data_IF_241260606386
#
_entry.id   IF_241260606386
#
_cell.length_a   1.000
_cell.length_b   1.000
_cell.length_c   1.000
_cell.angle_alpha   90.00
_cell.angle_beta   90.00
_cell.angle_gamma   90.00
#
_symmetry.space_group_name_H-M   'P 1'
#
loop_
_entity.id
_entity.type
_entity.pdbx_description
1 polymer ?
#
# COMPACT_ATOMS: atom_id res chain seq x y z
N UNK A 1 -0.06 -20.98 -14.13
CA UNK A 1 -0.80 -21.53 -15.09
C UNK A 1 -0.51 -22.40 -15.90
N UNK A 2 -0.96 -23.27 -15.93
CA UNK A 2 -0.72 -24.62 -17.17
C UNK A 2 -0.78 -24.53 -18.29
N UNK A 3 -0.38 -24.60 -19.47
CA UNK A 3 -0.22 -24.77 -20.66
C UNK A 3 -1.44 -25.77 -20.86
N UNK A 4 -2.24 -25.29 -22.27
CA UNK A 4 -3.05 -26.42 -22.42
C UNK A 4 -2.76 -27.82 -23.04
N UNK A 5 -1.72 -28.07 -22.81
CA UNK A 5 -0.86 -29.67 -22.68
C UNK A 5 -0.81 -30.17 -21.34
N UNK A 6 -0.72 -29.30 -20.37
CA UNK A 6 -0.55 -29.41 -18.74
C UNK A 6 1.01 -29.40 -18.62
N UNK A 7 1.35 -28.86 -19.23
CA UNK A 7 2.59 -28.38 -19.40
C UNK A 7 3.25 -27.24 -18.25
N UNK A 8 4.58 -27.00 -17.16
CA UNK A 8 4.33 -25.62 -16.54
C UNK A 8 5.83 -25.22 -17.27
N UNK A 9 5.77 -24.15 -17.66
CA UNK A 9 6.76 -23.19 -18.68
C UNK A 9 6.71 -21.69 -17.60
N UNK A 10 8.01 -22.02 -17.23
CA UNK A 10 8.87 -20.49 -16.74
C UNK A 10 8.15 -19.24 -17.21
N UNK A 11 8.53 -19.69 -18.66
CA UNK A 11 8.00 -18.16 -19.99
C UNK A 11 6.20 -17.96 -19.72
N UNK A 12 5.31 -18.86 -19.69
CA UNK A 12 3.75 -19.02 -19.52
C UNK A 12 3.46 -18.44 -18.13
N UNK A 13 3.89 -18.97 -17.18
CA UNK A 13 4.07 -18.19 -16.22
C UNK A 13 4.28 -16.89 -15.57
N UNK A 14 5.99 -16.43 -16.05
CA UNK A 14 5.74 -15.17 -15.79
C UNK A 14 5.33 -14.28 -16.67
N UNK A 15 4.97 -15.02 -18.20
CA UNK A 15 3.92 -14.09 -18.98
C UNK A 15 2.87 -13.68 -18.32
N UNK A 16 1.97 -14.43 -18.22
CA UNK A 16 0.70 -14.44 -16.85
C UNK A 16 0.68 -13.25 -15.53
N UNK A 17 2.21 -13.36 -14.94
CA UNK A 17 2.56 -12.70 -13.56
C UNK A 17 2.74 -11.15 -14.41
N UNK A 18 3.24 -10.70 -15.38
CA UNK A 18 3.45 -9.61 -15.86
C UNK A 18 2.27 -9.42 -16.35
N UNK A 19 1.41 -10.07 -16.99
CA UNK A 19 -0.48 -9.45 -17.39
C UNK A 19 -0.81 -8.96 -16.21
N UNK A 20 -0.95 -9.93 -15.01
CA UNK A 20 -1.65 -9.76 -13.70
C UNK A 20 -0.90 -8.11 -13.37
N UNK A 21 0.11 -8.06 -13.37
CA UNK A 21 1.33 -6.86 -13.07
C UNK A 21 0.61 -5.91 -13.73
N UNK A 22 0.04 -5.44 -15.29
CA UNK A 22 0.10 -4.31 -15.90
C UNK A 22 -1.25 -3.54 -15.34
N UNK A 23 -2.29 -3.92 -14.63
CA UNK A 23 -3.10 -3.08 -14.24
C UNK A 23 -2.20 -2.52 -13.11
N UNK A 24 -1.52 -2.96 -12.41
CA UNK A 24 -0.77 -2.18 -11.45
C UNK A 24 -0.05 -1.05 -11.90
N UNK A 25 1.08 -1.54 -13.68
CA UNK A 25 1.44 -0.23 -14.34
C UNK A 25 1.67 1.10 -13.92
N UNK A 26 0.15 1.46 -13.91
CA UNK A 26 0.16 2.65 -14.10
C UNK A 26 0.00 3.41 -12.72
N UNK A 27 -0.09 2.69 -11.58
CA UNK A 27 0.15 2.68 -9.93
C UNK A 27 1.64 3.02 -9.84
N UNK A 28 2.41 2.10 -10.14
CA UNK A 28 3.70 2.30 -9.68
C UNK A 28 4.00 3.34 -10.56
N UNK A 29 4.07 3.73 -11.77
CA UNK A 29 4.27 4.56 -12.17
C UNK A 29 4.14 5.53 -11.68
N UNK A 30 3.29 6.11 -10.62
CA UNK A 30 2.87 7.82 -9.83
C UNK A 30 3.52 7.25 -8.54
N UNK A 31 4.05 6.31 -8.44
CA UNK A 31 5.06 5.87 -7.12
C UNK A 31 6.85 6.44 -7.57
N UNK A 32 7.16 5.97 -8.21
CA UNK A 32 8.45 5.83 -8.59
C UNK A 32 8.87 7.52 -9.27
N UNK A 33 8.91 8.57 -8.22
CA UNK A 33 9.32 9.77 -8.94
C UNK A 33 10.78 10.48 -8.45
N UNK A 34 11.27 10.74 -9.78
CA UNK A 34 12.44 11.11 -9.72
C UNK A 34 12.91 11.63 -8.63
N UNK A 35 12.38 12.86 -8.00
CA UNK A 35 12.03 13.66 -7.01
C UNK A 35 11.97 13.52 -5.77
N UNK A 36 11.53 12.28 -5.64
CA UNK A 36 11.20 11.57 -3.93
C UNK A 36 12.32 10.57 -3.29
N UNK A 37 13.07 10.82 -2.35
CA UNK A 37 13.67 9.50 -2.25
C UNK A 37 13.40 8.15 -2.26
N UNK A 38 14.09 7.35 -2.94
CA UNK A 38 13.41 5.67 -3.21
C UNK A 38 13.29 5.04 -2.09
N UNK A 39 13.29 5.65 -1.50
CA UNK A 39 13.32 4.44 0.46
C UNK A 39 11.49 5.16 0.23
N UNK A 40 11.10 6.41 -0.02
CA UNK A 40 9.87 6.87 0.40
C UNK A 40 9.01 6.03 -0.52
N UNK A 41 9.67 5.88 -2.07
CA UNK A 41 8.96 5.20 -2.83
C UNK A 41 8.54 3.81 -2.62
N UNK A 42 10.01 3.53 -2.21
CA UNK A 42 9.63 1.72 -1.26
C UNK A 42 8.61 1.59 -0.88
N UNK A 43 8.63 2.77 -0.06
CA UNK A 43 7.40 2.33 1.34
C UNK A 43 6.25 2.20 0.55
N UNK A 44 5.66 3.87 -0.44
CA UNK A 44 4.70 4.12 -0.63
C UNK A 44 4.24 2.63 -1.88
N UNK A 45 5.08 1.67 -2.36
CA UNK A 45 4.72 0.69 -3.29
C UNK A 45 4.80 -0.69 -2.31
N UNK A 46 5.37 -0.86 -1.13
CA UNK A 46 5.10 -1.90 -0.34
C UNK A 46 3.78 -1.36 0.71
N UNK A 47 3.52 -0.16 0.59
CA UNK A 47 2.27 -0.04 1.56
C UNK A 47 0.93 -0.32 0.65
N UNK A 48 1.04 0.60 -0.62
CA UNK A 48 -0.24 -0.11 -1.87
C UNK A 48 0.05 -1.49 -2.23
N UNK A 49 0.75 -1.91 -1.75
CA UNK A 49 0.62 -3.93 -1.99
C UNK A 49 0.28 -4.72 -0.83
N UNK A 50 -0.14 -3.83 0.14
CA UNK A 50 -0.72 -3.86 1.91
C UNK A 50 0.73 -4.97 2.62
N UNK A 51 2.24 -4.46 1.54
CA UNK A 51 2.96 -5.27 2.00
C UNK A 51 4.37 -4.98 3.33
N UNK A 52 3.92 -3.34 3.75
CA UNK A 52 4.28 -2.95 5.17
C UNK A 52 3.95 -3.82 6.35
N UNK A 53 5.71 -4.24 6.71
CA UNK A 53 5.75 -4.97 7.63
C UNK A 53 4.81 -4.09 9.29
N UNK A 54 3.84 -4.07 8.97
CA UNK A 54 2.97 -2.90 10.01
C UNK A 54 2.72 -3.80 11.50
N UNK A 55 2.52 -5.15 11.14
CA UNK A 55 2.43 -6.01 12.80
C UNK A 55 2.10 -7.43 12.22
N UNK A 56 1.82 -7.59 10.54
CA UNK A 56 1.45 -9.57 10.56
C UNK A 56 2.63 -10.32 10.54
N UNK A 57 4.13 -10.03 10.62
CA UNK A 57 5.16 -10.52 10.79
C UNK A 57 4.98 -10.94 12.39
N UNK A 58 4.42 -9.86 13.24
CA UNK A 58 5.00 -9.76 14.84
C UNK A 58 3.49 -11.10 15.17
N UNK A 59 3.05 -11.35 14.66
CA UNK A 59 1.72 -12.43 14.73
C UNK A 59 2.08 -13.73 14.25
N UNK A 60 3.22 -14.20 13.80
CA UNK A 60 3.40 -15.45 12.88
C UNK A 60 4.65 -16.00 14.24
N UNK A 61 4.84 -15.20 15.32
CA UNK A 61 5.87 -15.21 16.36
C UNK A 61 4.84 -15.32 17.89
N UNK A 62 3.73 -15.96 17.92
CA UNK A 62 3.25 -16.05 19.16
C UNK A 62 2.73 -15.23 19.52
N UNK A 63 2.59 -13.56 19.29
CA UNK A 63 2.44 -12.40 20.13
C UNK A 63 0.87 -12.34 20.54
N UNK A 64 0.75 -12.32 22.05
CA UNK A 64 -0.86 -12.14 22.39
C UNK A 64 -0.86 -10.96 23.37
N UNK A 65 -0.63 -10.04 22.48
CA UNK A 65 -0.77 -8.54 23.10
C UNK A 65 -1.79 -7.75 22.24
N UNK A 66 -2.71 -6.95 22.33
CA UNK A 66 -3.63 -6.27 22.01
C UNK A 66 -2.91 -5.47 20.86
N UNK A 67 -3.53 -5.56 19.12
CA UNK A 67 -3.28 -5.80 18.27
C UNK A 67 -3.86 -4.02 17.82
N UNK A 68 -3.65 -3.26 18.90
CA UNK A 68 -4.57 -1.89 18.34
C UNK A 68 -3.51 -1.16 17.83
N UNK A 69 -3.92 0.09 17.41
CA UNK A 69 -2.67 1.40 16.49
C UNK A 69 -1.97 1.81 17.28
N UNK A 70 -0.91 1.70 17.30
CA UNK A 70 0.02 2.69 18.33
C UNK A 70 0.02 3.82 18.44
N UNK A 71 -0.69 4.77 17.52
CA UNK A 71 -0.93 5.85 17.54
C UNK A 71 -2.29 6.09 18.05
N UNK A 72 -3.40 5.55 17.79
CA UNK A 72 -4.79 5.93 18.56
C UNK A 72 -5.32 4.92 19.78
N UNK A 73 -4.39 4.06 19.34
CA UNK A 73 -4.71 2.93 20.80
C UNK A 73 -6.41 2.16 20.71
N UNK A 74 -7.08 2.68 19.82
CA UNK A 74 -8.44 2.06 19.74
C UNK A 74 -8.78 0.96 18.65
N UNK A 75 -8.31 1.08 17.81
CA UNK A 75 -9.08 0.01 16.53
C UNK A 75 -7.56 -0.83 16.06
N UNK A 76 -7.86 -1.56 15.72
CA UNK A 76 -7.10 -2.86 15.35
C UNK A 76 -5.85 -2.46 14.22
N UNK A 77 -4.41 -2.63 14.01
CA UNK A 77 -3.48 -2.50 13.55
C UNK A 77 -3.70 -2.67 11.91
N UNK A 78 -3.53 -2.32 11.15
CA UNK A 78 -4.06 -2.49 9.37
C UNK A 78 -3.02 -1.73 9.36
N UNK A 79 -2.61 -1.97 7.57
CA UNK A 79 -1.82 -1.17 6.93
C UNK A 79 -2.63 -0.04 6.17
N UNK A 80 -3.95 0.32 6.40
CA UNK A 80 -5.12 1.58 5.86
C UNK A 80 -5.52 1.80 7.21
N UNK A 81 -5.62 1.10 8.10
CA UNK A 81 -5.86 2.45 9.39
C UNK A 81 -4.42 2.81 9.99
N UNK A 82 -3.15 2.04 10.01
CA UNK A 82 -2.23 3.19 10.12
C UNK A 82 -1.51 4.20 9.09
N UNK A 83 -1.84 3.92 7.63
CA UNK A 83 -1.48 5.40 6.84
C UNK A 83 -2.58 6.06 5.99
N UNK A 84 -4.30 5.69 6.46
CA UNK A 84 -5.38 6.32 6.09
C UNK A 84 -6.75 6.47 7.07
N UNK A 85 -6.81 5.67 7.74
CA UNK A 85 -7.96 5.53 8.47
C UNK A 85 -7.44 6.43 10.13
N UNK A 86 -6.26 6.53 10.38
CA UNK A 86 -5.90 6.56 11.92
C UNK A 86 -6.16 8.27 12.21
N UNK A 87 -7.23 8.61 13.09
CA UNK A 87 -7.43 9.96 13.34
C UNK A 87 -5.99 11.03 13.09
N UNK A 88 -5.09 10.80 13.76
CA UNK A 88 -3.58 11.00 14.17
C UNK A 88 -3.32 11.53 12.28
N UNK A 89 -3.35 10.46 11.64
CA UNK A 89 -2.68 10.31 10.35
C UNK A 89 -3.59 10.78 9.52
N UNK A 90 -4.75 11.08 9.60
CA UNK A 90 -6.30 11.72 8.83
C UNK A 90 -5.99 13.00 8.74
N UNK A 91 -5.69 13.26 10.23
CA UNK A 91 -5.37 15.10 10.26
C UNK A 91 -3.93 15.48 10.18
N UNK A 92 -3.20 14.74 10.02
CA UNK A 92 -1.84 14.78 9.28
C UNK A 92 -2.15 15.12 7.59
N UNK A 93 -2.72 13.88 7.26
CA UNK A 93 -3.16 14.35 5.77
C UNK A 93 -3.49 15.90 5.10
N UNK A 94 -4.89 15.93 5.77
CA UNK A 94 -5.55 16.99 5.65
C UNK A 94 -4.69 18.16 6.32
N UNK A 95 -3.98 18.40 7.18
CA UNK A 95 -2.77 19.59 7.25
C UNK A 95 -2.45 19.87 6.27
N UNK A 96 -1.69 18.69 6.20
CA UNK A 96 -0.41 18.76 4.40
C UNK A 96 -1.06 18.70 3.12
N UNK A 97 -2.64 18.17 3.09
CA UNK A 97 -3.33 18.73 1.82
C UNK A 97 -3.71 20.19 1.84
N UNK A 98 -4.19 20.49 2.91
CA UNK A 98 -4.39 21.71 3.19
C UNK A 98 -3.52 22.97 3.01
N UNK A 99 -2.67 22.51 3.47
CA UNK A 99 -1.21 23.82 2.85
C UNK A 99 -1.11 23.74 1.44
N UNK A 100 -0.99 22.42 0.40
CA UNK A 100 -1.18 22.84 -0.76
C UNK A 100 -1.96 23.10 -1.62
N UNK A 101 -3.50 23.38 -0.63
CA UNK A 101 -4.60 24.21 -1.16
C UNK A 101 -5.75 22.82 -2.30
N UNK A 102 -5.63 21.23 -1.29
CA UNK A 102 -6.09 20.48 -1.67
C UNK A 102 -7.31 20.01 0.04
N UNK A 103 -8.26 19.57 -0.65
CA UNK A 103 -8.83 18.65 0.31
C UNK A 103 -9.06 17.53 0.54
N UNK A 104 -8.57 17.08 1.36
CA UNK A 104 -8.85 15.74 2.02
C UNK A 104 -10.14 14.99 2.10
N UNK A 105 -10.13 13.69 1.19
CA UNK A 105 -11.32 13.22 1.14
C UNK A 105 -10.43 11.94 1.56
N UNK A 106 -11.47 11.00 2.66
CA UNK A 106 -10.47 10.27 3.43
C UNK A 106 -10.95 8.92 2.44
N UNK A 107 -9.90 8.10 1.90
CA UNK A 107 -10.14 7.19 0.79
C UNK A 107 -10.24 5.76 1.78
N UNK A 108 -10.93 4.82 0.75
CA UNK A 108 -11.12 3.74 1.30
C UNK A 108 -9.85 2.59 2.19
N UNK A 109 -8.64 2.86 1.33
CA UNK A 109 -7.22 2.10 1.22
C UNK A 109 -6.77 2.73 0.94
N UNK A 110 -4.62 2.56 0.90
CA UNK A 110 -3.94 2.63 0.18
C UNK A 110 -3.74 2.66 -0.58
N UNK A 111 -4.20 1.61 -1.89
CA UNK A 111 -4.18 1.79 -2.93
C UNK A 111 -5.19 3.25 -3.81
N UNK A 112 -6.26 3.60 -3.09
CA UNK A 112 -7.14 4.60 -3.67
C UNK A 112 -6.10 5.90 -3.64
N UNK A 113 -5.46 5.84 -2.32
CA UNK A 113 -4.84 7.05 -2.60
C UNK A 113 -3.06 6.96 -3.02
N UNK A 114 -2.74 5.98 -3.77
CA UNK A 114 -1.51 6.01 -4.55
C UNK A 114 -2.45 6.12 -6.16
N UNK A 115 -3.58 5.80 -6.29
CA UNK A 115 -4.17 6.21 -7.60
C UNK A 115 -4.90 7.35 -7.88
N UNK A 116 -4.89 8.62 -6.76
CA UNK A 116 -4.84 9.91 -6.86
C UNK A 116 -3.63 10.82 -7.47
N UNK A 117 -2.79 10.00 -7.37
CA UNK A 117 -1.16 10.65 -7.67
C UNK A 117 -0.94 10.63 -8.85
N UNK A 118 -1.75 9.78 -10.15
CA UNK A 118 -1.66 10.42 -11.24
C UNK A 118 -2.18 11.66 -11.47
N UNK A 119 -1.00 12.14 -11.87
CA UNK A 119 -0.68 13.82 -12.59
C UNK A 119 0.42 13.93 -13.64
#
# INVERSE_FOLDING_TARGET
>A
PLDRKGSFSVKSFCSTQVEATRCWDGAAKAIWIPKVPTKACFFAWAASKSKIPTEDKLKRRNFSGPSRCSLCLEEEVSVDHLLVHCRWVSSLWDLSLSLMGFSWVQPSNMRDVVATWRR
#
